data_IF_225022550253
#
_entry.id   IF_225022550253
#
_cell.length_a   1.000
_cell.length_b   1.000
_cell.length_c   1.000
_cell.angle_alpha   90.00
_cell.angle_beta   90.00
_cell.angle_gamma   90.00
#
_symmetry.space_group_name_H-M   'P 1'
#
loop_
_entity.id
_entity.type
_entity.pdbx_description
1 polymer ?
#
# COMPACT_ATOMS: atom_id res chain seq x y z
N UNK A 1 3.08 -24.71 -30.63
CA UNK A 1 1.87 -23.89 -29.71
C UNK A 1 3.49 -22.81 -29.13
N UNK A 2 2.97 -21.01 -29.21
CA UNK A 2 3.81 -20.12 -29.10
C UNK A 2 3.46 -20.18 -27.85
N UNK A 3 4.20 -20.50 -26.56
CA UNK A 3 3.73 -20.04 -25.37
C UNK A 3 4.31 -18.69 -24.82
N UNK A 4 3.27 -17.09 -25.13
CA UNK A 4 3.51 -16.36 -24.56
C UNK A 4 3.97 -16.35 -23.22
N UNK A 5 5.15 -15.63 -23.10
CA UNK A 5 5.43 -15.36 -21.86
C UNK A 5 4.24 -15.13 -20.64
N UNK A 6 4.46 -15.62 -19.68
CA UNK A 6 3.33 -15.58 -18.48
C UNK A 6 3.43 -13.88 -18.20
N UNK A 7 2.37 -13.17 -18.45
CA UNK A 7 2.38 -12.02 -17.66
C UNK A 7 1.18 -11.78 -17.01
N UNK A 8 2.34 -11.26 -16.13
CA UNK A 8 1.94 -10.92 -14.62
C UNK A 8 1.66 -9.75 -14.52
N UNK A 9 0.26 -10.03 -14.22
CA UNK A 9 -0.50 -8.16 -13.32
C UNK A 9 -0.65 -8.51 -12.35
N UNK A 10 0.24 -7.35 -11.61
CA UNK A 10 0.20 -6.73 -10.12
C UNK A 10 -0.86 -5.58 -9.70
N UNK A 11 -1.97 -6.29 -8.85
CA UNK A 11 -2.58 -4.89 -8.21
C UNK A 11 -2.29 -4.67 -6.79
N UNK A 12 -1.34 -3.72 -6.33
CA UNK A 12 -1.41 -3.03 -5.42
C UNK A 12 -2.72 -2.56 -4.56
N UNK A 13 -3.18 -2.99 -3.57
CA UNK A 13 -4.44 -2.50 -2.90
C UNK A 13 -4.25 -1.59 -1.52
N UNK A 14 -4.66 -0.58 -1.13
CA UNK A 14 -4.86 0.12 0.26
C UNK A 14 -6.31 -0.04 0.22
N UNK A 15 -6.98 0.19 1.34
CA UNK A 15 -8.54 1.22 1.70
C UNK A 15 -8.97 2.38 0.90
N UNK A 16 -7.92 3.36 0.67
CA UNK A 16 -7.92 4.02 0.10
C UNK A 16 -8.20 4.91 1.24
N UNK A 17 -8.19 6.62 0.59
CA UNK A 17 -8.53 7.82 1.65
C UNK A 17 -8.98 8.81 0.71
N UNK A 18 -10.33 9.67 1.63
CA UNK A 18 -11.06 10.86 1.10
C UNK A 18 -10.05 12.05 1.03
N UNK A 19 -8.58 11.88 1.45
CA UNK A 19 -7.52 12.91 1.18
C UNK A 19 -6.81 12.33 -0.22
N UNK A 20 -6.70 13.09 -1.09
CA UNK A 20 -6.37 12.60 -2.40
C UNK A 20 -4.49 12.40 -2.55
N UNK A 21 -4.39 13.54 -1.52
CA UNK A 21 -2.73 13.17 -1.07
C UNK A 21 -2.33 11.90 -0.70
N UNK A 22 -3.09 11.22 0.49
CA UNK A 22 -3.00 10.13 0.78
C UNK A 22 -3.44 8.86 -0.52
N UNK A 23 -3.87 8.65 -1.41
CA UNK A 23 -3.90 8.21 -2.55
C UNK A 23 -2.78 8.11 -3.51
N UNK A 24 -2.75 9.21 -3.53
CA UNK A 24 -1.15 9.94 -4.58
C UNK A 24 -0.09 9.27 -4.35
N UNK A 25 0.07 8.94 -2.52
CA UNK A 25 1.46 8.21 -2.50
C UNK A 25 1.31 6.93 -2.48
N UNK A 26 -0.01 6.03 -2.37
CA UNK A 26 0.04 4.65 -3.19
C UNK A 26 0.48 4.81 -4.91
N UNK A 27 -0.12 5.66 -5.79
CA UNK A 27 0.10 5.75 -6.87
C UNK A 27 1.44 5.89 -6.70
N UNK A 28 2.30 6.85 -6.60
CA UNK A 28 3.59 7.27 -6.62
C UNK A 28 4.31 5.85 -6.00
N UNK A 29 4.32 5.15 -5.32
CA UNK A 29 4.95 3.97 -4.91
C UNK A 29 5.04 2.87 -6.04
N UNK A 30 3.77 2.63 -6.12
CA UNK A 30 3.08 1.93 -7.56
C UNK A 30 4.18 2.14 -8.73
N UNK A 31 4.23 3.46 -9.29
CA UNK A 31 4.94 3.91 -9.71
C UNK A 31 6.66 3.56 -10.29
N UNK A 32 6.69 3.89 -8.91
CA UNK A 32 8.26 3.51 -8.41
C UNK A 32 8.67 2.16 -8.11
N UNK A 33 7.53 0.96 -7.78
CA UNK A 33 8.06 -0.28 -7.77
C UNK A 33 7.47 -1.31 -9.03
N UNK A 34 6.84 -0.31 -10.40
CA UNK A 34 6.83 -1.05 -11.42
C UNK A 34 8.19 -0.91 -12.02
N UNK A 35 8.98 0.36 -12.15
CA UNK A 35 9.98 1.03 -12.22
C UNK A 35 11.32 -0.03 -11.46
N UNK A 36 11.31 -0.42 -10.40
CA UNK A 36 12.37 -1.12 -9.75
C UNK A 36 12.37 -2.32 -9.98
N UNK A 37 11.57 -3.29 -10.07
CA UNK A 37 11.09 -4.52 -9.38
C UNK A 37 10.98 -5.32 -10.98
N UNK A 38 10.68 -4.75 -12.08
CA UNK A 38 11.10 -5.71 -13.24
C UNK A 38 9.89 -5.96 -13.76
N UNK A 39 8.73 -5.57 -13.45
CA UNK A 39 7.36 -6.00 -13.04
C UNK A 39 6.62 -5.07 -14.57
N UNK A 40 6.51 -5.68 -15.78
CA UNK A 40 5.60 -5.17 -16.95
C UNK A 40 4.11 -4.60 -16.59
N UNK A 41 3.93 -4.79 -15.47
CA UNK A 41 2.03 -4.67 -15.49
C UNK A 41 1.92 -4.10 -14.07
N UNK A 42 1.95 -3.24 -13.80
CA UNK A 42 1.37 -3.14 -12.03
C UNK A 42 0.39 -1.71 -11.89
N UNK A 43 -0.56 -2.25 -10.94
CA UNK A 43 -1.63 -1.01 -11.23
C UNK A 43 -1.99 -0.88 -9.57
N UNK A 44 -2.05 0.29 -9.40
CA UNK A 44 -2.63 0.88 -7.81
C UNK A 44 -4.22 0.59 -7.84
N UNK A 45 -5.06 0.00 -6.88
CA UNK A 45 -6.12 0.21 -6.26
C UNK A 45 -6.39 0.20 -4.83
N UNK A 46 -7.64 0.57 -4.96
CA UNK A 46 -8.50 1.11 -3.53
C UNK A 46 -9.72 0.76 -3.49
N UNK A 47 -9.75 0.41 -2.19
CA UNK A 47 -10.42 -1.09 -1.66
C UNK A 47 -12.16 -0.47 -1.62
N UNK A 48 -12.28 1.19 -1.08
CA UNK A 48 -13.31 1.76 -1.03
C UNK A 48 -13.58 3.11 -1.22
N UNK A 49 -12.58 3.68 -0.32
CA UNK A 49 -12.56 5.52 -0.17
C UNK A 49 -12.17 6.20 -1.51
N UNK A 50 -11.37 5.40 -2.25
CA UNK A 50 -10.62 6.16 -3.81
C UNK A 50 -11.48 5.31 -5.13
N UNK A 51 -10.75 5.99 -6.26
CA UNK A 51 -10.69 5.32 -7.51
C UNK A 51 -9.05 5.59 -7.94
N UNK A 52 -8.25 4.31 -8.54
CA UNK A 52 -9.24 3.16 -9.06
C UNK A 52 -9.48 2.47 -8.29
N UNK A 53 -10.65 1.27 -8.15
CA UNK A 53 -11.30 0.30 -7.84
C UNK A 53 -10.23 -1.21 -8.06
N UNK A 54 -10.49 -1.96 -7.24
CA UNK A 54 -10.30 -3.35 -7.30
C UNK A 54 -10.33 -3.40 -8.59
N UNK A 55 -11.63 -3.73 -9.48
CA UNK A 55 -12.35 -3.88 -10.62
C UNK A 55 -11.72 -3.26 -11.84
N UNK A 56 -11.26 -1.67 -11.63
CA UNK A 56 -10.89 -1.06 -12.25
C UNK A 56 -9.16 -1.56 -12.96
N UNK A 57 -8.42 -2.00 -11.22
CA UNK A 57 -7.05 -2.34 -11.58
C UNK A 57 -6.90 -3.38 -12.45
N UNK A 58 -8.14 -4.17 -12.23
CA UNK A 58 -7.75 -5.80 -12.80
C UNK A 58 -8.30 -5.70 -14.01
N UNK A 59 -8.94 -4.51 -14.61
CA UNK A 59 -9.57 -4.77 -16.79
C UNK A 59 -7.91 -3.87 -16.99
N UNK A 60 -7.46 -2.82 -15.81
CA UNK A 60 -6.42 -2.34 -16.91
C UNK A 60 -5.24 -3.43 -16.93
N UNK A 61 -5.05 -4.02 -15.75
CA UNK A 61 -3.70 -5.41 -16.16
C UNK A 61 -3.98 -5.86 -17.13
N UNK A 62 -5.08 -6.51 -17.35
CA UNK A 62 -5.97 -7.41 -18.49
C UNK A 62 -5.67 -6.85 -19.76
N UNK A 63 -5.95 -5.71 -20.20
CA UNK A 63 -6.13 -4.59 -21.61
C UNK A 63 -4.58 -4.64 -21.76
N UNK A 64 -3.27 -4.26 -20.54
CA UNK A 64 -2.21 -4.11 -20.69
C UNK A 64 -1.45 -5.39 -21.22
N UNK A 65 -2.05 -6.86 -21.33
CA UNK A 65 -1.67 -8.26 -21.83
C UNK A 65 -1.74 -9.02 -20.60
N UNK A 66 -1.95 -8.82 -19.29
CA UNK A 66 -2.00 -10.13 -17.71
C UNK A 66 -2.43 -11.35 -18.46
N UNK A 67 -2.24 -12.23 -18.29
CA UNK A 67 -2.61 -13.69 -18.55
C UNK A 67 -3.39 -14.37 -16.89
N UNK A 68 -2.53 -13.68 -15.99
CA UNK A 68 -2.84 -13.69 -14.39
C UNK A 68 -2.66 -12.65 -13.71
N UNK A 69 -3.45 -12.19 -12.99
CA UNK A 69 -3.62 -11.45 -11.54
C UNK A 69 -3.09 -11.59 -10.08
N UNK A 70 -1.86 -11.22 -9.77
CA UNK A 70 -2.00 -10.70 -8.64
C UNK A 70 -2.76 -9.92 -7.50
N UNK A 71 -3.28 -9.93 -6.72
CA UNK A 71 -4.36 -8.58 -6.21
C UNK A 71 -3.17 -8.98 -4.69
N UNK A 72 -2.13 -7.67 -4.11
CA UNK A 72 -1.34 -7.70 -3.04
C UNK A 72 -2.14 -6.34 -2.00
N UNK A 73 -2.32 -6.95 -0.90
CA UNK A 73 -3.05 -6.39 0.02
C UNK A 73 -1.61 -5.43 0.79
N UNK A 74 -1.68 -3.88 0.76
CA UNK A 74 -0.71 -3.19 1.27
C UNK A 74 -1.19 -3.12 3.05
N UNK A 75 -1.45 -3.86 3.45
CA UNK A 75 -2.01 -4.14 4.92
C UNK A 75 -0.68 -4.52 5.73
N UNK A 76 -0.71 -4.05 7.19
CA UNK A 76 0.21 -4.49 8.09
C UNK A 76 0.08 -5.84 8.46
N UNK A 77 -1.18 -6.14 8.81
CA UNK A 77 -1.58 -7.45 9.55
C UNK A 77 -2.70 -8.05 8.69
N UNK A 78 -3.16 -9.14 9.06
CA UNK A 78 -4.25 -10.10 8.64
C UNK A 78 -5.79 -9.23 9.32
N UNK A 79 -6.67 -9.08 8.55
CA UNK A 79 -8.37 -9.24 9.30
C UNK A 79 -9.33 -9.19 8.50
N UNK A 80 -10.43 -8.47 8.68
CA UNK A 80 -11.51 -8.42 7.77
C UNK A 80 -11.48 -8.48 6.44
N UNK A 81 -10.94 -7.46 5.87
CA UNK A 81 -10.21 -6.88 4.62
C UNK A 81 -9.70 -7.78 3.74
N UNK A 82 -8.88 -8.38 4.37
CA UNK A 82 -7.79 -9.42 3.35
C UNK A 82 -8.43 -10.96 3.67
N UNK A 83 -8.99 -11.04 4.64
CA UNK A 83 -9.88 -12.44 4.66
C UNK A 83 -11.10 -12.59 3.51
N UNK A 84 -11.79 -11.52 3.96
CA UNK A 84 -13.06 -11.37 3.00
C UNK A 84 -13.55 -10.55 2.05
N UNK A 85 -13.13 -9.56 2.14
CA UNK A 85 -13.65 -8.16 1.45
C UNK A 85 -12.69 -8.03 0.15
N UNK A 86 -11.57 -8.27 0.10
CA UNK A 86 -10.55 -8.43 -0.63
C UNK A 86 -10.97 -9.53 -2.21
N UNK A 87 -10.71 -10.30 -1.46
CA UNK A 87 -11.33 -11.69 -2.08
C UNK A 87 -12.16 -11.34 -2.88
N UNK A 88 -13.44 -11.13 -2.17
CA UNK A 88 -14.91 -10.52 -2.72
C UNK A 88 -14.94 -9.85 -4.13
N UNK A 89 -14.63 -8.99 -3.86
CA UNK A 89 -14.19 -7.77 -4.80
C UNK A 89 -13.02 -7.96 -6.40
N UNK A 90 -12.05 -8.80 -5.80
CA UNK A 90 -11.41 -9.97 -7.07
C UNK A 90 -12.08 -10.76 -7.68
N UNK A 91 -13.33 -11.42 -7.06
CA UNK A 91 -13.62 -12.67 -7.29
C UNK A 91 -15.02 -11.34 -8.46
N UNK A 92 -15.54 -10.89 -8.09
CA UNK A 92 -16.85 -9.98 -9.09
C UNK A 92 -16.11 -9.47 -10.36
N UNK A 93 -14.75 -9.11 -9.77
CA UNK A 93 -13.71 -7.92 -10.96
C UNK A 93 -13.41 -9.45 -12.08
N UNK A 94 -12.94 -10.49 -11.46
CA UNK A 94 -12.78 -11.62 -12.24
C UNK A 94 -13.55 -11.86 -13.14
N UNK A 95 -15.06 -11.56 -12.76
CA UNK A 95 -16.31 -12.58 -14.01
C UNK A 95 -15.94 -11.86 -15.30
N UNK A 96 -15.28 -10.47 -15.39
CA UNK A 96 -15.43 -10.06 -16.94
C UNK A 96 -14.38 -10.22 -17.61
N UNK A 97 -13.19 -11.36 -16.78
CA UNK A 97 -12.39 -12.10 -17.31
C UNK A 97 -11.85 -13.32 -17.30
N UNK A 98 -12.90 -14.28 -17.68
CA UNK A 98 -13.48 -15.77 -17.15
C UNK A 98 -11.74 -16.34 -17.42
N UNK A 99 -11.10 -16.38 -18.51
CA UNK A 99 -9.79 -17.02 -18.76
C UNK A 99 -8.39 -16.40 -17.88
N UNK A 100 -8.49 -15.02 -16.77
CA UNK A 100 -7.79 -14.78 -16.60
C UNK A 100 -7.53 -15.03 -14.74
N UNK A 101 -6.52 -16.44 -14.36
CA UNK A 101 -6.37 -16.53 -12.80
C UNK A 101 -6.20 -15.69 -12.00
N UNK A 102 -6.46 -15.50 -10.93
CA UNK A 102 -6.37 -14.49 -9.98
C UNK A 102 -6.01 -15.02 -8.68
N UNK A 103 -4.41 -14.40 -8.10
CA UNK A 103 -5.02 -14.72 -6.61
C UNK A 103 -4.80 -13.75 -5.67
N UNK A 104 -5.30 -13.72 -4.90
CA UNK A 104 -5.01 -12.55 -3.39
C UNK A 104 -3.68 -13.29 -2.32
N UNK A 105 -3.13 -12.37 -2.39
CA UNK A 105 -1.23 -12.86 -1.29
C UNK A 105 -2.20 -12.42 -0.18
N UNK A 106 -1.24 -12.79 0.51
CA UNK A 106 -1.04 -12.69 2.17
C UNK A 106 -0.80 -10.95 2.08
N UNK A 107 -0.99 -10.37 3.25
CA UNK A 107 -0.57 -8.82 3.53
C UNK A 107 0.67 -9.03 3.55
N UNK A 108 0.96 -7.73 3.91
CA UNK A 108 2.54 -7.49 4.17
C UNK A 108 2.65 -8.07 5.67
N UNK A 109 2.34 -8.36 6.95
CA UNK A 109 2.48 -8.92 7.99
C UNK A 109 3.32 -8.49 8.60
N UNK A 110 3.94 -9.91 9.64
CA UNK A 110 5.23 -9.29 9.94
C UNK A 110 6.39 -9.73 9.56
N UNK A 111 6.46 -9.45 7.98
CA UNK A 111 7.71 -9.40 7.15
C UNK A 111 9.11 -9.08 7.69
N UNK A 112 10.40 -9.51 8.00
CA UNK A 112 11.55 -9.37 8.46
C UNK A 112 11.85 -7.55 8.19
N UNK A 113 11.69 -7.77 7.22
CA UNK A 113 12.14 -6.35 6.74
C UNK A 113 11.50 -5.17 7.57
N UNK A 114 10.34 -5.17 7.82
CA UNK A 114 9.48 -4.36 8.40
C UNK A 114 9.97 -4.14 9.76
N UNK A 115 10.75 -4.64 10.44
CA UNK A 115 11.60 -4.34 11.31
C UNK A 115 12.69 -3.16 11.01
N UNK A 116 13.30 -3.47 10.07
CA UNK A 116 14.62 -2.42 9.59
C UNK A 116 13.58 -1.22 8.91
N UNK A 117 12.68 -1.27 8.60
CA UNK A 117 12.01 -0.12 8.04
C UNK A 117 11.12 0.72 9.47
N UNK A 118 11.16 -0.01 10.37
CA UNK A 118 10.73 0.99 11.61
C UNK A 118 11.77 1.65 12.50
N UNK A 119 13.14 0.56 12.13
CA UNK A 119 14.64 0.58 12.87
C UNK A 119 14.94 2.02 12.26
N UNK A 120 14.99 1.95 10.65
CA UNK A 120 15.64 3.34 10.04
C UNK A 120 14.34 4.72 10.44
N UNK A 121 13.21 4.17 10.37
CA UNK A 121 12.06 5.34 11.14
C UNK A 121 12.44 6.02 12.32
N UNK A 122 12.90 5.40 13.02
CA UNK A 122 13.23 5.84 14.39
C UNK A 122 14.91 6.75 14.30
N UNK A 123 15.37 5.72 13.96
CA UNK A 123 17.11 6.35 13.42
C UNK A 123 17.15 7.91 12.98
N UNK A 124 16.34 8.07 11.92
CA UNK A 124 16.34 8.75 11.18
C UNK A 124 15.58 10.20 11.91
N UNK A 125 13.97 9.78 12.89
CA UNK A 125 13.71 10.89 13.61
C UNK A 125 14.41 11.19 14.88
N UNK A 126 14.99 10.78 15.10
CA UNK A 126 16.24 10.85 16.25
C UNK A 126 17.27 12.14 16.08
N UNK A 127 17.72 11.16 14.67
CA UNK A 127 18.64 12.43 13.92
C UNK A 127 18.20 13.68 13.97
N UNK A 128 17.06 13.51 13.18
CA UNK A 128 16.04 15.09 12.83
C UNK A 128 15.91 16.00 14.38
N UNK A 129 15.67 15.15 14.98
CA UNK A 129 14.97 15.75 16.62
C UNK A 129 16.73 16.36 17.33
N UNK A 130 17.55 15.54 17.00
CA UNK A 130 19.10 15.92 17.66
C UNK A 130 19.56 17.10 16.49
N UNK A 131 18.90 17.19 15.46
CA UNK A 131 19.82 18.67 14.38
C UNK A 131 20.60 18.22 13.42
N UNK A 132 20.50 17.03 13.07
CA UNK A 132 21.45 16.16 12.22
C UNK A 132 21.11 15.78 11.10
N UNK A 133 19.58 15.88 10.72
CA UNK A 133 18.60 15.35 9.53
C UNK A 133 17.58 16.41 9.79
N UNK A 134 17.08 16.68 8.08
CA UNK A 134 16.01 17.24 7.61
C UNK A 134 15.07 16.91 7.99
N UNK A 135 13.63 17.35 8.20
CA UNK A 135 12.24 16.74 8.67
C UNK A 135 12.34 15.71 7.42
N UNK A 136 11.57 14.50 7.55
CA UNK A 136 10.86 13.65 6.93
C UNK A 136 9.77 13.69 6.44
N UNK A 137 9.78 13.35 5.57
CA UNK A 137 8.36 13.46 4.19
C UNK A 137 6.84 13.11 5.16
N UNK A 138 6.92 12.39 6.20
CA UNK A 138 5.81 12.06 6.84
C UNK A 138 5.37 13.19 7.87
N UNK A 139 6.50 13.80 8.45
CA UNK A 139 7.00 15.07 9.66
C UNK A 139 6.39 15.79 8.81
N UNK A 140 6.49 16.48 7.47
CA UNK A 140 7.18 17.64 6.68
C UNK A 140 5.66 18.11 7.20
N UNK A 141 6.07 19.53 7.90
CA UNK A 141 5.38 20.62 8.34
C UNK A 141 3.98 20.08 9.42
N UNK A 142 4.22 19.19 10.32
CA UNK A 142 3.46 18.53 10.92
C UNK A 142 3.60 18.74 12.36
N UNK A 143 4.71 19.36 12.57
CA UNK A 143 5.40 19.57 13.94
C UNK A 143 5.40 18.63 15.06
N UNK A 144 5.22 17.77 14.33
CA UNK A 144 5.57 15.76 15.29
C UNK A 144 6.57 15.26 15.63
N UNK A 145 7.50 16.09 14.81
CA UNK A 145 9.16 14.93 15.07
C UNK A 145 9.87 16.11 16.05
N UNK A 146 9.19 16.02 17.28
CA UNK A 146 9.86 16.69 18.27
C UNK A 146 9.36 15.90 19.92
N UNK A 147 10.59 16.33 20.78
CA UNK A 147 9.71 15.49 22.40
C UNK A 147 8.77 16.28 22.95
N UNK A 148 7.85 15.41 22.94
CA UNK A 148 6.78 16.24 24.01
C UNK A 148 6.82 15.82 25.39
N UNK A 149 6.89 16.63 26.23
CA UNK A 149 6.44 16.43 27.71
C UNK A 149 5.38 16.12 27.66
N UNK A 150 5.16 15.15 28.85
CA UNK A 150 3.49 15.42 29.77
C UNK A 150 3.15 16.87 30.07
N UNK A 151 1.74 17.56 29.69
CA UNK A 151 1.25 18.38 30.34
C UNK A 151 1.37 18.47 32.15
N UNK A 152 1.80 19.43 33.22
CA UNK A 152 1.69 19.01 34.41
C UNK A 152 0.38 18.95 35.13
N UNK A 153 0.45 17.53 35.91
CA UNK A 153 -0.73 17.22 36.48
C UNK A 153 -1.58 18.16 36.96
N UNK A 154 -2.87 18.69 36.19
CA UNK A 154 -3.72 19.94 36.94
C UNK A 154 -3.96 19.25 38.43
N UNK A 155 -3.29 19.96 39.50
CA UNK A 155 -3.88 19.91 40.91
C UNK A 155 -5.17 19.98 40.86
N UNK A 156 -6.42 19.40 40.95
CA UNK A 156 -7.64 19.65 41.37
C UNK A 156 -7.08 19.52 43.05
N UNK A 157 -7.58 21.45 43.80
CA UNK A 157 -8.02 21.91 44.65
C UNK A 157 -9.45 21.76 44.63
N UNK A 158 -9.59 20.83 45.85
CA UNK A 158 -10.62 20.45 46.59
C UNK A 158 -12.28 22.16 46.69
#
# INVERSE_FOLDING_TARGET
MHTTPDQLGIVIVDHGSRRAASNKMLEDFVAGFEYEAEFSIVEPAHMELAEPSISTAFDRCVERGATRVLICPYFLLPGKHWDQDIPQLATEAAKRHPDVPFVVTAPIGLHPMMKQVIHSRIDHCLSHIDGHADECESCAGTGRCQYQKPAPATSSAD
#
